data_IF_654094035730
#
_entry.id   IF_654094035730
#
_cell.length_a   1.000
_cell.length_b   1.000
_cell.length_c   1.000
_cell.angle_alpha   90.00
_cell.angle_beta   90.00
_cell.angle_gamma   90.00
#
_symmetry.space_group_name_H-M   'P 1'
#
loop_
_entity.id
_entity.type
_entity.pdbx_description
1 polymer ?
#
# COMPACT_ATOMS: atom_id res chain seq x y z
N UNK A 1 -9.33 5.93 1.65
CA UNK A 1 -9.67 4.49 1.15
C UNK A 1 -9.59 4.60 -0.54
N UNK A 2 -11.15 4.84 -0.86
CA UNK A 2 -11.40 4.96 -2.40
C UNK A 2 -10.68 4.89 -2.81
N UNK A 3 -9.53 6.19 -3.23
CA UNK A 3 -8.65 6.39 -4.23
C UNK A 3 -7.31 5.51 -3.79
N UNK A 4 -6.94 4.98 -2.93
CA UNK A 4 -6.60 4.15 -2.81
C UNK A 4 -6.54 2.64 -3.57
N UNK A 5 -7.93 1.91 -3.13
CA UNK A 5 -8.69 1.08 -3.75
C UNK A 5 -8.93 0.75 -5.03
N UNK A 6 -8.84 2.28 -5.40
CA UNK A 6 -9.52 2.48 -7.03
C UNK A 6 -7.87 2.49 -7.95
N UNK A 7 -6.70 1.94 -7.44
CA UNK A 7 -5.37 2.47 -7.92
C UNK A 7 -4.68 3.98 -8.06
N UNK A 8 -5.86 5.22 -7.65
CA UNK A 8 -5.54 6.39 -7.55
C UNK A 8 -4.37 6.62 -6.68
N UNK A 9 -2.84 6.04 -6.63
CA UNK A 9 -2.25 6.34 -5.42
C UNK A 9 -1.86 7.54 -5.58
N UNK A 10 -1.40 8.49 -6.45
CA UNK A 10 -1.15 9.75 -6.40
C UNK A 10 -2.07 10.65 -5.81
N UNK A 11 -3.42 10.69 -6.26
CA UNK A 11 -4.14 11.31 -5.40
C UNK A 11 -4.32 11.26 -4.05
N UNK A 12 -4.15 9.57 -3.94
CA UNK A 12 -4.31 9.42 -2.05
C UNK A 12 -2.82 9.46 -1.47
N UNK A 13 -2.12 10.10 -2.28
CA UNK A 13 -0.45 10.37 -1.59
C UNK A 13 -0.73 12.15 -1.36
N UNK A 14 -1.62 13.06 -1.79
CA UNK A 14 -2.10 14.18 -1.09
C UNK A 14 -2.96 14.50 0.11
N UNK A 15 -3.75 13.20 0.40
CA UNK A 15 -4.92 12.79 1.32
C UNK A 15 -3.66 12.33 2.57
N UNK A 16 -3.69 11.35 2.39
CA UNK A 16 -2.68 10.38 3.52
C UNK A 16 -1.45 11.61 4.00
N UNK A 17 -0.90 12.32 2.98
CA UNK A 17 0.20 13.47 3.75
C UNK A 17 -0.58 14.32 4.35
N UNK A 18 -1.87 14.70 4.29
CA UNK A 18 -2.34 15.94 5.39
C UNK A 18 -2.52 14.95 6.50
N UNK A 19 -3.13 14.02 6.62
CA UNK A 19 -3.38 13.33 7.06
C UNK A 19 -2.29 12.57 8.57
N UNK A 20 -1.33 12.24 7.68
CA UNK A 20 -0.18 11.69 8.53
C UNK A 20 0.61 13.26 9.25
N UNK A 21 0.64 14.59 8.25
CA UNK A 21 1.17 15.60 8.83
C UNK A 21 0.56 16.13 10.28
N UNK A 22 -0.82 15.99 10.14
CA UNK A 22 -1.83 16.73 11.57
C UNK A 22 -1.63 15.50 12.50
N UNK A 23 -1.88 14.20 12.42
CA UNK A 23 -2.01 13.55 13.33
C UNK A 23 -1.10 13.49 14.47
N UNK A 24 -1.58 13.43 16.14
CA UNK A 24 -0.79 12.88 17.13
C UNK A 24 -0.49 11.14 16.89
N UNK A 25 0.92 11.25 17.59
CA UNK A 25 0.92 9.53 17.97
C UNK A 25 -0.25 8.84 18.21
N UNK A 26 -0.03 7.92 18.34
CA UNK A 26 0.77 6.46 17.10
C UNK A 26 -0.60 6.96 16.08
N UNK A 27 -1.59 8.01 15.46
CA UNK A 27 -1.92 7.49 14.24
C UNK A 27 -0.74 8.02 13.23
N UNK A 28 -0.50 9.31 13.48
CA UNK A 28 0.99 9.62 12.58
C UNK A 28 1.66 8.45 12.63
N UNK A 29 2.52 7.49 13.03
CA UNK A 29 2.82 6.39 12.63
C UNK A 29 1.77 5.64 11.37
N UNK A 30 1.22 5.16 11.86
CA UNK A 30 0.08 4.52 11.46
C UNK A 30 -0.20 4.80 9.68
N UNK A 31 -0.77 6.53 9.72
CA UNK A 31 -0.64 7.52 8.03
C UNK A 31 0.13 6.95 7.50
N UNK A 32 1.53 7.07 8.12
CA UNK A 32 3.23 6.97 7.21
C UNK A 32 2.76 5.78 6.66
N UNK A 33 2.89 4.98 7.44
CA UNK A 33 2.97 3.42 6.29
C UNK A 33 1.67 3.26 5.60
N UNK A 34 0.72 3.46 5.33
CA UNK A 34 0.02 3.41 4.85
C UNK A 34 0.05 4.55 3.77
N UNK A 35 0.74 5.61 4.22
CA UNK A 35 0.88 6.47 3.18
C UNK A 35 2.59 5.72 1.93
N UNK A 36 3.62 5.10 2.62
CA UNK A 36 4.65 4.67 2.17
C UNK A 36 4.05 3.67 1.27
N UNK A 37 3.21 2.15 1.30
CA UNK A 37 2.62 1.68 0.57
C UNK A 37 2.19 2.54 -0.64
N UNK A 38 1.20 3.25 -0.25
CA UNK A 38 0.36 3.89 -1.80
C UNK A 38 1.74 4.44 -2.47
N UNK A 39 2.58 5.12 -2.15
CA UNK A 39 4.08 5.47 -3.12
C UNK A 39 4.46 4.59 -3.79
N UNK A 40 4.50 3.64 -2.94
CA UNK A 40 5.18 2.04 -3.69
C UNK A 40 4.61 1.83 -4.64
N UNK A 41 3.30 1.65 -4.56
CA UNK A 41 2.18 1.44 -5.70
C UNK A 41 2.48 2.22 -6.95
N UNK A 42 2.76 3.82 -6.05
CA UNK A 42 2.57 4.72 -7.55
C UNK A 42 3.77 4.22 -8.19
N UNK A 43 5.13 4.49 -7.65
CA UNK A 43 6.28 3.79 -8.44
C UNK A 43 6.16 2.59 -9.15
N UNK A 44 5.51 1.65 -8.50
CA UNK A 44 5.53 0.38 -9.10
C UNK A 44 4.98 0.39 -10.73
N UNK A 45 3.76 1.47 -10.64
CA UNK A 45 3.01 1.89 -11.91
C UNK A 45 3.69 2.59 -12.78
N UNK A 46 4.66 3.44 -12.25
CA UNK A 46 5.70 3.90 -13.05
C UNK A 46 7.22 3.24 -13.56
N UNK A 47 7.06 1.78 -13.14
CA UNK A 47 8.08 0.87 -13.56
C UNK A 47 9.34 1.71 -12.84
N UNK A 48 9.02 1.95 -11.61
CA UNK A 48 10.43 2.30 -10.61
C UNK A 48 10.29 0.97 -9.86
N UNK A 49 10.84 -0.13 -9.93
CA UNK A 49 10.77 -1.57 -9.08
C UNK A 49 11.34 -1.20 -7.80
N UNK A 50 12.61 -0.61 -7.73
CA UNK A 50 13.24 -0.19 -6.94
C UNK A 50 12.95 0.75 -5.84
N UNK A 51 12.37 1.49 -6.12
CA UNK A 51 11.73 2.39 -5.47
C UNK A 51 10.20 2.46 -4.97
N UNK A 52 9.79 1.05 -5.37
CA UNK A 52 8.62 0.41 -4.67
C UNK A 52 9.09 -0.73 -4.09
N UNK A 53 10.03 -1.17 -4.04
CA UNK A 53 10.65 -2.31 -2.99
C UNK A 53 10.82 -1.52 -1.83
N UNK A 54 11.52 -0.48 -1.64
CA UNK A 54 12.00 0.14 -0.67
C UNK A 54 10.87 0.94 0.28
N UNK A 55 9.51 1.42 -0.43
CA UNK A 55 8.80 2.19 -0.15
C UNK A 55 8.01 0.73 0.23
N UNK A 56 7.90 -0.15 -0.55
CA UNK A 56 6.76 -1.22 0.33
C UNK A 56 7.36 -1.98 1.82
N UNK A 57 8.54 -2.35 1.45
CA UNK A 57 9.63 -2.72 3.08
C UNK A 57 8.88 -1.99 3.77
N UNK A 58 9.37 -0.82 3.67
CA UNK A 58 9.26 0.48 5.50
C UNK A 58 7.70 0.84 5.37
N UNK A 59 6.75 0.44 4.69
CA UNK A 59 5.29 0.57 5.35
C UNK A 59 4.47 -0.86 5.66
N UNK A 60 5.41 -2.04 5.39
CA UNK A 60 5.23 -3.26 5.98
C UNK A 60 5.38 -2.97 7.60
N UNK A 61 6.99 -2.69 7.23
CA UNK A 61 7.53 -2.81 8.55
C UNK A 61 6.86 -1.78 9.73
N UNK A 62 6.16 -0.42 9.26
CA UNK A 62 5.67 0.14 10.04
C UNK A 62 4.69 -0.17 10.80
N UNK A 63 3.72 -0.65 9.55
CA UNK A 63 2.20 -1.25 9.83
C UNK A 63 2.14 -2.52 10.68
N UNK A 64 3.57 -3.15 11.14
CA UNK A 64 3.16 -4.58 11.87
C UNK A 64 2.85 -4.16 13.25
N UNK A 65 3.32 -2.84 13.68
CA UNK A 65 2.76 -2.95 14.94
C UNK A 65 1.35 -2.28 15.29
N UNK A 66 0.54 -2.09 14.06
CA UNK A 66 -0.64 -2.43 14.04
C UNK A 66 -2.10 -3.23 13.94
N UNK A 67 -1.32 -4.43 13.88
CA UNK A 67 -1.96 -5.63 13.95
C UNK A 67 -2.89 -5.87 14.64
N UNK A 68 -3.94 -6.67 14.51
CA UNK A 68 -4.35 -7.06 12.85
C UNK A 68 -5.38 -6.02 12.90
N UNK A 69 -6.29 -5.20 13.69
CA UNK A 69 -6.88 -4.25 13.04
C UNK A 69 -6.95 -2.37 13.80
N UNK A 70 -6.67 -1.49 13.12
CA UNK A 70 -6.51 0.11 13.75
C UNK A 70 -7.18 0.83 12.87
N UNK A 71 -8.23 1.74 13.89
CA UNK A 71 -8.70 2.73 12.95
C UNK A 71 -9.71 2.25 11.98
N UNK A 72 -10.25 1.01 12.39
CA UNK A 72 -11.64 0.23 11.75
C UNK A 72 -10.59 -0.31 10.48
N UNK A 73 -9.84 -0.18 10.28
CA UNK A 73 -8.54 -0.92 9.07
C UNK A 73 -8.43 -2.41 9.22
N UNK A 74 -8.64 -3.18 8.53
CA UNK A 74 -8.06 -4.40 8.33
C UNK A 74 -6.46 -4.16 7.82
N UNK A 75 -5.64 -4.06 8.83
CA UNK A 75 -4.23 -3.80 8.79
C UNK A 75 -3.76 -5.37 8.22
N UNK A 76 -4.10 -6.73 8.91
CA UNK A 76 -3.75 -7.69 8.50
C UNK A 76 -4.28 -8.03 6.70
N UNK A 77 -4.97 -7.83 6.27
CA UNK A 77 -5.20 -8.04 4.97
C UNK A 77 -4.58 -7.28 4.03
N UNK A 78 -4.57 -5.22 4.56
CA UNK A 78 -3.46 -4.90 3.47
C UNK A 78 -1.76 -5.15 3.73
N UNK A 79 -1.22 -5.79 5.02
CA UNK A 79 -0.01 -5.94 5.19
C UNK A 79 0.03 -7.51 4.34
N UNK A 80 -0.81 -8.67 4.34
CA UNK A 80 -0.64 -9.78 3.36
C UNK A 80 -0.66 -9.72 2.23
N UNK A 81 -1.32 -8.61 1.58
CA UNK A 81 -1.08 -8.01 -0.12
C UNK A 81 -0.10 -7.29 -0.29
N UNK A 82 0.69 -6.45 0.17
CA UNK A 82 1.24 -5.47 0.14
C UNK A 82 2.73 -6.36 0.37
N UNK A 83 2.36 -7.22 1.09
CA UNK A 83 3.96 -8.74 1.14
C UNK A 83 3.86 -9.23 -0.05
N UNK A 84 2.66 -10.00 -0.64
CA UNK A 84 2.52 -10.32 -1.83
C UNK A 84 3.62 -9.97 -3.17
N UNK A 85 2.37 -8.81 -3.14
CA UNK A 85 3.38 -7.53 -4.04
C UNK A 85 4.65 -7.50 -4.29
N UNK A 86 5.15 -7.46 -2.98
CA UNK A 86 6.65 -7.05 -2.59
C UNK A 86 7.78 -8.33 -3.44
N UNK A 87 6.91 -9.54 -2.80
CA UNK A 87 7.73 -10.76 -3.37
C UNK A 87 7.60 -10.75 -4.89
N UNK A 88 6.61 -10.81 -5.22
CA UNK A 88 6.17 -10.43 -6.72
C UNK A 88 7.46 -9.62 -7.64
N UNK A 89 7.34 -8.78 -6.76
CA UNK A 89 7.98 -7.42 -7.73
C UNK A 89 9.48 -8.18 -7.40
N UNK A 90 10.06 -8.70 -6.50
CA UNK A 90 11.22 -9.22 -6.09
C UNK A 90 12.01 -10.74 -6.69
N UNK A 91 10.73 -11.20 -7.06
CA UNK A 91 10.90 -12.71 -8.33
C UNK A 91 10.57 -11.55 -9.58
N UNK A 92 10.61 -10.52 -10.42
CA UNK A 92 10.70 -10.43 -11.70
C UNK A 92 11.46 -9.91 -11.96
N UNK A 93 12.20 -10.33 -13.00
CA UNK A 93 13.16 -9.57 -13.63
C UNK A 93 12.85 -7.85 -14.00
N UNK A 94 13.63 -7.09 -13.57
CA UNK A 94 13.21 -5.32 -14.12
C UNK A 94 13.04 -5.27 -15.42
N UNK A 95 13.01 -6.40 -16.25
CA UNK A 95 12.87 -5.75 -17.89
C UNK A 95 11.33 -6.24 -17.71
N UNK A 96 10.97 -7.17 -17.22
CA UNK A 96 9.39 -7.40 -16.94
C UNK A 96 8.25 -7.02 -16.39
N UNK A 97 9.11 -6.16 -15.68
CA UNK A 97 7.65 -5.12 -14.91
C UNK A 97 6.93 -4.26 -15.65
N UNK A 98 6.85 -3.90 -16.62
CA UNK A 98 5.69 -3.71 -17.35
C UNK A 98 4.58 -4.99 -17.43
N UNK A 99 4.77 -5.60 -17.76
CA UNK A 99 4.00 -7.27 -17.64
C UNK A 99 3.54 -7.34 -16.59
N UNK A 100 4.25 -7.41 -15.09
CA UNK A 100 3.79 -7.27 -13.96
C UNK A 100 2.85 -6.17 -13.77
N UNK A 101 2.90 -5.56 -13.84
CA UNK A 101 1.86 -3.54 -13.90
C UNK A 101 0.97 -4.19 -14.79
N UNK A 102 0.53 -5.07 -15.58
CA UNK A 102 -0.25 -5.30 -16.80
C UNK A 102 -1.19 -6.38 -15.76
N UNK A 103 -0.73 -7.31 -15.47
CA UNK A 103 -1.21 -8.50 -14.89
C UNK A 103 -1.87 -7.86 -13.75
N UNK A 104 -1.48 -6.93 -12.86
CA UNK A 104 -2.06 -6.24 -11.81
C UNK A 104 -3.51 -5.15 -12.23
N UNK A 105 -3.04 -4.64 -12.94
CA UNK A 105 -4.56 -3.59 -14.00
C UNK A 105 -5.32 -4.43 -14.25
N UNK A 106 -5.35 -6.32 -14.83
CA UNK A 106 -6.08 -6.57 -15.22
C UNK A 106 -6.57 -7.74 -14.53
N UNK A 107 -6.21 -7.50 -13.27
CA UNK A 107 -6.38 -8.44 -11.96
C UNK A 107 -6.18 -10.17 -12.02
N UNK A 108 -5.22 -9.78 -12.64
CA UNK A 108 -4.49 -11.30 -12.61
C UNK A 108 -4.08 -11.58 -10.88
N UNK A 109 -3.12 -10.37 -10.53
CA UNK A 109 -2.84 -10.10 -9.25
C UNK A 109 -3.18 -8.80 -8.83
N UNK A 110 -3.20 -9.02 -7.36
CA UNK A 110 -4.33 -7.50 -6.97
C UNK A 110 -2.93 -7.19 -6.40
N UNK A 111 -3.37 -5.66 -6.44
CA UNK A 111 -2.62 -4.30 -6.02
C UNK A 111 -3.54 -4.35 -4.56
N UNK A 112 -2.65 -3.56 -3.37
CA UNK A 112 -2.91 -3.81 -1.98
C UNK A 112 -4.12 -3.32 -2.20
N UNK A 113 -5.00 -3.53 -1.00
CA UNK A 113 -6.57 -2.85 -0.58
C UNK A 113 -6.78 -2.08 0.68
N UNK A 114 -7.18 -1.27 1.20
CA UNK A 114 -7.72 -0.83 2.65
C UNK A 114 -9.29 -1.41 2.73
N UNK A 115 -9.02 -2.41 3.76
CA UNK A 115 -10.70 -2.89 3.99
C UNK A 115 -10.91 -2.70 4.99
N UNK A 116 -12.03 -1.67 5.47
CA UNK A 116 -12.64 -0.94 6.60
C UNK A 116 -13.55 -2.00 7.22
N UNK A 117 -13.33 -2.14 8.54
CA UNK A 117 -13.99 -3.71 9.05
C UNK A 117 -15.14 -2.13 10.32
N UNK A 118 -16.48 -2.21 9.44
CA UNK A 118 -17.33 -1.44 9.64
C UNK A 118 -18.27 -2.73 10.27
N UNK A 119 -18.83 -2.28 11.29
CA UNK A 119 -19.73 -3.35 12.65
C UNK A 119 -21.50 -2.50 11.80
N UNK A 120 -21.92 -2.97 11.09
CA UNK A 120 -23.40 -2.41 10.74
C UNK A 120 -23.87 -3.20 11.92
N UNK A 121 -24.82 -2.51 12.79
CA UNK A 121 -25.29 -2.50 13.89
C UNK A 121 -26.64 -2.76 13.54
#
# INVERSE_FOLDING_TARGET
VNEFNQHEFYACHDTLEALWMEAPEPNKRFYQGVLQIAVGCYHLGNLNGRGAMILLGEGIKRLKDYLPIYEQIDVTQLLEESSELLSLIQQTDPNELTKLVQKLDENVFSWPRIISIVQNV
#
